data_IF_285514795122
#
_entry.id   IF_285514795122
#
_cell.length_a   1.000
_cell.length_b   1.000
_cell.length_c   1.000
_cell.angle_alpha   90.00
_cell.angle_beta   90.00
_cell.angle_gamma   90.00
#
_symmetry.space_group_name_H-M   'P 1'
#
loop_
_entity.id
_entity.type
_entity.pdbx_description
1 polymer ?
#
# COMPACT_ATOMS: atom_id res chain seq x y z
N UNK A 1 -6.73 14.61 10.74
CA UNK A 1 -6.61 15.96 9.45
C UNK A 1 -5.95 16.67 10.04
N UNK A 2 -5.77 17.80 9.81
CA UNK A 2 -5.19 18.86 10.12
C UNK A 2 -5.76 19.87 10.61
N UNK A 3 -5.80 20.54 12.30
CA UNK A 3 -6.51 21.68 12.31
C UNK A 3 -6.16 22.92 11.62
N UNK A 4 -6.39 24.01 11.08
CA UNK A 4 -5.86 24.85 10.75
C UNK A 4 -6.74 26.31 11.43
N UNK A 5 -8.18 25.68 12.24
CA UNK A 5 -8.46 26.77 13.06
C UNK A 5 -7.52 27.12 14.60
N UNK A 6 -7.56 25.85 15.11
CA UNK A 6 -6.70 25.59 16.55
C UNK A 6 -5.59 26.07 16.35
N UNK A 7 -4.48 25.78 15.10
CA UNK A 7 -3.26 26.30 14.93
C UNK A 7 -3.48 27.49 14.57
N UNK A 8 -3.92 28.53 14.16
CA UNK A 8 -4.42 30.07 13.71
C UNK A 8 -4.40 30.86 14.87
N UNK A 9 -5.34 30.21 16.13
CA UNK A 9 -5.61 30.30 17.63
C UNK A 9 -4.50 30.28 18.47
N UNK A 10 -3.68 29.01 18.11
CA UNK A 10 -2.19 29.00 18.84
C UNK A 10 -1.22 29.74 18.41
N UNK A 11 -1.39 30.23 17.18
CA UNK A 11 -0.26 31.43 16.39
C UNK A 11 -0.58 32.87 17.12
N UNK A 12 -1.68 33.14 17.16
CA UNK A 12 -2.13 34.32 17.77
C UNK A 12 -2.18 34.28 19.20
N UNK A 13 -2.71 33.90 19.74
CA UNK A 13 -2.28 33.07 21.12
C UNK A 13 -0.42 33.60 21.73
N UNK A 14 0.39 33.17 20.63
CA UNK A 14 2.09 33.11 20.39
C UNK A 14 2.01 34.30 20.35
N UNK A 15 1.43 34.91 19.66
CA UNK A 15 1.54 36.91 19.38
C UNK A 15 1.58 37.15 17.92
N UNK A 16 1.36 35.93 16.97
CA UNK A 16 1.68 36.23 15.66
C UNK A 16 -0.10 37.00 14.78
N UNK A 17 0.22 37.89 14.59
CA UNK A 17 -0.95 38.95 13.93
C UNK A 17 -2.11 37.85 12.96
N UNK A 18 -3.19 38.37 13.03
CA UNK A 18 -4.22 37.51 12.78
C UNK A 18 -4.17 36.81 11.30
N UNK A 19 -4.09 38.06 10.33
CA UNK A 19 -3.15 37.92 8.97
C UNK A 19 -2.20 36.88 8.97
N UNK A 20 -1.37 36.91 9.62
CA UNK A 20 -0.03 35.97 9.29
C UNK A 20 -0.53 34.54 9.94
N UNK A 21 -1.40 34.67 11.08
CA UNK A 21 -1.68 33.17 11.90
C UNK A 21 -2.45 32.50 10.54
N UNK A 22 -3.26 32.77 9.78
CA UNK A 22 -4.36 32.26 9.10
C UNK A 22 -3.12 31.71 7.77
N UNK A 23 -2.14 32.54 7.10
CA UNK A 23 -1.38 32.86 6.23
C UNK A 23 -0.82 31.17 6.16
N UNK A 24 -0.29 31.56 7.31
CA UNK A 24 0.46 30.24 8.02
C UNK A 24 0.00 28.65 8.23
N UNK A 25 -1.28 28.88 8.93
CA UNK A 25 -2.12 27.86 9.14
C UNK A 25 -2.47 27.18 7.59
N UNK A 26 -2.95 28.00 6.61
CA UNK A 26 -3.20 27.60 5.74
C UNK A 26 -2.14 27.48 4.68
N UNK A 27 -0.96 27.79 4.99
CA UNK A 27 0.00 26.94 3.60
C UNK A 27 0.62 25.48 4.65
N UNK A 28 0.42 25.38 5.65
CA UNK A 28 0.73 24.16 6.71
C UNK A 28 -0.22 23.28 5.69
N UNK A 29 -1.68 23.46 6.05
CA UNK A 29 -2.68 22.42 5.91
C UNK A 29 -2.52 21.74 4.19
N UNK A 30 -1.83 22.84 2.87
CA UNK A 30 -2.14 22.52 2.05
C UNK A 30 -0.44 21.51 1.93
N UNK A 31 0.65 21.96 2.74
CA UNK A 31 1.30 21.10 2.55
C UNK A 31 1.41 19.34 3.08
N UNK A 32 0.52 19.37 4.37
CA UNK A 32 0.04 18.18 5.13
C UNK A 32 -0.83 17.68 3.80
N UNK A 33 -1.39 18.14 3.02
CA UNK A 33 -2.36 17.89 1.88
C UNK A 33 -2.28 16.72 0.86
N UNK A 34 -1.12 17.92 0.44
CA UNK A 34 -0.11 17.94 -1.10
C UNK A 34 1.20 16.72 -0.79
N UNK A 35 1.38 16.40 0.40
CA UNK A 35 2.51 16.58 0.01
C UNK A 35 3.10 14.89 0.44
N UNK A 36 1.75 14.41 1.90
CA UNK A 36 2.11 13.69 2.71
C UNK A 36 1.12 12.54 2.24
N UNK A 37 1.68 11.25 2.36
CA UNK A 37 0.78 10.43 2.19
C UNK A 37 0.04 10.09 3.60
N UNK A 38 -0.90 9.90 3.36
CA UNK A 38 -2.29 9.48 4.36
C UNK A 38 -1.98 7.98 5.02
N UNK A 39 -2.51 7.90 6.24
CA UNK A 39 -3.01 6.37 6.61
C UNK A 39 -3.67 5.94 5.58
N UNK A 40 -4.68 6.36 5.16
CA UNK A 40 -5.89 5.66 4.23
C UNK A 40 -4.51 5.08 2.83
N UNK A 41 -3.54 6.10 2.61
CA UNK A 41 -3.02 5.41 1.51
C UNK A 41 -2.08 4.14 1.75
N UNK A 42 -2.04 4.19 3.19
CA UNK A 42 -0.86 2.98 3.70
C UNK A 42 -2.31 1.82 3.78
N UNK A 43 -3.11 1.81 3.78
CA UNK A 43 -4.09 0.91 4.69
C UNK A 43 -4.49 0.64 2.89
N UNK A 44 -4.48 1.27 1.90
CA UNK A 44 -4.86 0.87 0.43
C UNK A 44 -3.76 0.48 0.35
N UNK A 45 -2.31 0.71 -0.12
CA UNK A 45 -1.00 -0.34 0.13
C UNK A 45 -0.90 -1.27 0.80
N UNK A 46 -1.16 -1.65 1.69
CA UNK A 46 -1.19 -2.90 2.57
C UNK A 46 -2.65 -3.95 2.21
N UNK A 47 -3.33 -3.29 1.58
CA UNK A 47 -4.47 -4.40 0.61
C UNK A 47 -3.63 -4.63 -0.78
N UNK A 48 -3.53 -4.04 -0.86
CA UNK A 48 -2.87 -4.29 -3.08
C UNK A 48 -1.36 -5.26 -2.14
N UNK A 49 -0.95 -4.94 -1.78
CA UNK A 49 0.51 -6.22 -0.95
C UNK A 49 -0.21 -7.20 -0.98
N UNK A 50 -1.38 -7.41 0.10
CA UNK A 50 -1.89 -8.61 0.36
C UNK A 50 -2.33 -9.62 -0.55
N UNK A 51 -3.01 -8.63 -1.56
CA UNK A 51 -3.81 -9.04 -2.93
C UNK A 51 -2.53 -9.58 -4.07
N UNK A 52 -1.22 -8.98 -3.80
CA UNK A 52 -0.08 -9.56 -4.31
C UNK A 52 0.15 -10.83 -4.09
N UNK A 53 0.71 -11.11 -3.06
CA UNK A 53 0.78 -12.14 -2.11
C UNK A 53 -0.26 -13.46 -2.38
N UNK A 54 -1.51 -13.37 -1.99
CA UNK A 54 -2.26 -14.32 -2.71
C UNK A 54 -2.05 -14.54 -3.84
N UNK A 55 -2.31 -13.60 -4.61
CA UNK A 55 -2.36 -14.18 -6.15
C UNK A 55 -0.57 -14.69 -7.05
N UNK A 56 0.16 -14.51 -6.09
CA UNK A 56 2.13 -15.02 -5.87
C UNK A 56 1.30 -16.75 -5.60
N UNK A 57 1.13 -16.56 -4.33
CA UNK A 57 0.88 -18.18 -3.75
C UNK A 57 0.03 -19.24 -4.86
N UNK A 58 -1.14 -18.10 -5.27
CA UNK A 58 -1.88 -19.23 -5.71
C UNK A 58 -1.03 -20.02 -7.70
N UNK A 59 -0.35 -18.89 -8.11
CA UNK A 59 0.71 -18.91 -9.33
C UNK A 59 1.46 -20.40 -8.45
N UNK A 60 2.16 -19.72 -7.82
CA UNK A 60 3.46 -20.97 -7.55
C UNK A 60 2.54 -22.49 -6.97
N UNK A 61 1.33 -22.18 -6.56
CA UNK A 61 0.61 -23.60 -6.73
C UNK A 61 0.44 -24.15 -7.31
N UNK A 62 -0.40 -23.61 -8.88
CA UNK A 62 -0.78 -23.51 -9.76
C UNK A 62 0.38 -24.38 -10.60
N UNK A 63 1.96 -23.53 -10.79
CA UNK A 63 3.01 -24.34 -10.88
C UNK A 63 3.32 -25.49 -10.87
N UNK A 64 3.39 -25.55 -9.08
CA UNK A 64 3.87 -26.72 -8.31
C UNK A 64 2.95 -27.85 -8.93
N UNK A 65 2.02 -27.83 -8.91
CA UNK A 65 0.75 -28.85 -9.55
C UNK A 65 1.08 -29.70 -10.80
N UNK A 66 1.18 -28.35 -11.81
CA UNK A 66 1.74 -28.16 -12.63
C UNK A 66 2.43 -29.44 -13.55
N UNK A 67 3.50 -28.88 -12.86
CA UNK A 67 5.49 -29.61 -12.68
C UNK A 67 4.94 -30.88 -11.92
N UNK A 68 4.41 -31.15 -10.92
CA UNK A 68 4.27 -32.63 -10.54
C UNK A 68 3.52 -33.70 -11.78
N UNK A 69 2.60 -32.54 -11.86
CA UNK A 69 1.72 -33.64 -13.08
C UNK A 69 2.84 -34.04 -14.30
N UNK A 70 3.54 -33.58 -14.95
CA UNK A 70 4.50 -32.99 -16.24
C UNK A 70 5.06 -34.11 -15.85
N UNK A 71 5.64 -34.44 -14.84
CA UNK A 71 6.53 -35.33 -13.77
C UNK A 71 6.22 -36.98 -13.68
N UNK A 72 5.01 -36.74 -13.21
CA UNK A 72 3.96 -37.87 -13.31
C UNK A 72 3.60 -38.89 -15.10
N UNK A 73 3.47 -37.85 -15.55
CA UNK A 73 3.39 -38.06 -17.07
C UNK A 73 4.33 -38.52 -17.82
N UNK A 74 5.65 -38.18 -17.30
CA UNK A 74 6.72 -38.81 -18.04
C UNK A 74 7.51 -40.22 -17.53
N UNK A 75 7.12 -40.07 -16.14
CA UNK A 75 7.49 -41.46 -15.16
C UNK A 75 6.49 -42.36 -16.03
N UNK A 76 5.42 -42.60 -16.08
CA UNK A 76 4.58 -43.84 -16.90
C UNK A 76 5.03 -43.91 -18.67
N UNK A 77 5.48 -42.60 -19.24
CA UNK A 77 5.65 -42.88 -20.71
C UNK A 77 7.48 -43.26 -20.49
N UNK A 78 7.66 -42.74 -19.79
CA UNK A 78 8.91 -43.92 -19.43
C UNK A 78 8.84 -45.54 -19.01
N UNK A 79 8.51 -46.17 -18.23
CA UNK A 79 8.03 -47.31 -17.73
C UNK A 79 7.20 -47.76 -18.50
N UNK A 80 6.00 -47.45 -19.75
CA UNK A 80 5.59 -48.12 -20.18
C UNK A 80 6.74 -48.32 -22.03
N UNK A 81 8.03 -47.43 -22.00
CA UNK A 81 8.36 -48.16 -23.53
C UNK A 81 9.67 -49.38 -23.14
N UNK A 82 9.81 -49.51 -21.34
CA UNK A 82 10.76 -50.35 -20.87
C UNK A 82 9.76 -51.78 -20.57
N UNK A 83 8.84 -51.45 -20.29
CA UNK A 83 7.94 -52.83 -20.21
C UNK A 83 7.38 -53.55 -21.92
#
# INVERSE_FOLDING_TARGET
>A
MFDTLEYAEELKAAGVPEGQAHVQARALSRLTEEKLATKDDFAILKTDLAHVEERLRGEIAQVETKLSGEIAQVRTELSGEIA
#
